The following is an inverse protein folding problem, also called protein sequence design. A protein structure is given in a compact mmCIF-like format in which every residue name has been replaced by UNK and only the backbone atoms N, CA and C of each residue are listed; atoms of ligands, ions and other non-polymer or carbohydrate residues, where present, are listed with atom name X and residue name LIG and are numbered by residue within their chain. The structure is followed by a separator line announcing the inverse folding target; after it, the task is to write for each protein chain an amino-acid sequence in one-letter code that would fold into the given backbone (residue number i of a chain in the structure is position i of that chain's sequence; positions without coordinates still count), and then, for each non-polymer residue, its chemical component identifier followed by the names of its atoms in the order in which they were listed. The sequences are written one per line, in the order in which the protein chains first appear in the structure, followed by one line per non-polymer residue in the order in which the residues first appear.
data_IF_223826283280
#
_entry.id   IF_223826283280
#
_cell.length_a   1.000
_cell.length_b   1.000
_cell.length_c   1.000
_cell.angle_alpha   90.00
_cell.angle_beta   90.00
_cell.angle_gamma   90.00
#
_symmetry.space_group_name_H-M   'P 1'
#
loop_
_entity.id
_entity.type
_entity.pdbx_description
1 polymer ?
#
# COMPACT_ATOMS: atom_id res chain seq x y z
N UNK A 1 9.16 32.22 2.62
CA UNK A 1 9.08 32.81 3.78
C UNK A 1 9.57 31.87 5.07
N UNK A 2 9.95 30.78 4.67
CA UNK A 2 9.60 29.90 5.97
C UNK A 2 11.67 29.11 6.05
N UNK A 3 12.35 29.44 5.38
CA UNK A 3 13.52 28.90 5.86
C UNK A 3 14.04 29.30 6.98
N UNK A 4 13.88 30.92 7.08
CA UNK A 4 14.51 31.52 8.64
C UNK A 4 14.41 30.71 9.72
N UNK A 5 13.14 30.23 9.83
CA UNK A 5 12.23 29.49 10.89
C UNK A 5 13.26 28.76 11.04
N UNK A 6 13.95 28.19 10.52
CA UNK A 6 14.80 26.41 10.39
C UNK A 6 16.15 26.61 11.26
N UNK A 7 16.56 27.68 10.71
CA UNK A 7 17.91 28.60 10.65
C UNK A 7 17.80 28.86 12.14
N UNK A 8 17.02 29.74 12.67
CA UNK A 8 16.69 30.28 13.73
C UNK A 8 16.21 28.96 14.74
N UNK A 9 15.53 27.88 14.49
CA UNK A 9 15.95 26.13 15.66
C UNK A 9 16.80 25.56 15.38
N UNK A 10 17.95 25.58 14.56
CA UNK A 10 18.98 24.92 14.26
C UNK A 10 20.29 25.54 15.45
N UNK A 11 19.97 26.84 15.42
CA UNK A 11 21.84 27.64 15.94
C UNK A 11 20.59 27.55 17.58
N UNK A 12 19.03 27.32 17.83
CA UNK A 12 18.58 27.57 19.34
C UNK A 12 17.74 28.76 19.86
N UNK A 13 18.08 30.05 18.78
CA UNK A 13 16.62 30.94 18.91
C UNK A 13 15.46 30.75 19.11
N UNK A 14 14.98 29.63 18.54
CA UNK A 14 13.52 29.06 18.44
C UNK A 14 13.28 27.48 18.64
N UNK A 15 12.37 27.54 19.37
CA UNK A 15 12.01 25.69 20.02
C UNK A 15 11.45 25.26 18.88
N UNK A 16 10.53 25.69 18.25
CA UNK A 16 10.08 25.33 17.21
C UNK A 16 9.45 25.82 15.91
N UNK A 17 9.27 25.58 14.78
CA UNK A 17 8.55 25.73 13.84
C UNK A 17 7.11 26.20 13.98
N UNK A 18 6.47 26.67 13.22
CA UNK A 18 5.07 27.06 13.36
C UNK A 18 5.04 27.24 11.97
N UNK A 19 5.30 27.05 11.38
CA UNK A 19 4.92 27.22 9.78
C UNK A 19 3.40 25.71 8.94
N UNK A 20 3.60 25.21 10.02
CA UNK A 20 2.70 23.94 9.57
C UNK A 20 1.56 23.98 10.25
N UNK A 21 0.70 24.23 8.92
CA UNK A 21 -0.94 24.17 9.21
C UNK A 21 -1.90 23.25 10.28
N UNK A 22 -1.57 22.26 10.77
CA UNK A 22 -2.05 21.46 11.43
C UNK A 22 -0.99 20.33 11.96
N UNK A 23 -1.64 19.33 12.19
CA UNK A 23 -0.55 18.18 13.12
C UNK A 23 -0.82 16.89 12.45
N UNK A 24 -1.48 16.66 10.88
CA UNK A 24 -1.53 15.93 9.93
C UNK A 24 -0.86 15.83 9.12
N UNK A 25 -0.10 14.48 8.94
CA UNK A 25 1.39 14.16 7.97
C UNK A 25 0.53 14.24 6.56
N UNK A 26 1.12 14.54 5.73
CA UNK A 26 0.64 14.72 3.77
C UNK A 26 0.37 16.22 3.20
N UNK A 27 0.28 15.87 2.35
CA UNK A 27 -0.24 17.09 2.04
C UNK A 27 0.39 18.41 2.01
N UNK A 28 -0.13 19.48 1.90
CA UNK A 28 0.54 20.88 2.15
C UNK A 28 1.99 21.16 3.29
N UNK A 29 1.83 20.36 4.25
CA UNK A 29 2.61 19.76 5.65
C UNK A 29 4.00 18.94 4.81
N UNK A 30 3.30 18.17 4.25
CA UNK A 30 4.27 17.30 4.17
C UNK A 30 5.58 18.17 2.75
N UNK A 31 5.00 18.98 1.74
CA UNK A 31 5.52 19.76 0.65
C UNK A 31 6.98 20.79 1.95
N UNK A 32 5.94 21.67 2.77
CA UNK A 32 7.00 22.44 3.89
C UNK A 32 7.68 21.63 4.33
N UNK A 33 7.80 20.07 4.93
CA UNK A 33 8.66 19.13 5.89
C UNK A 33 9.71 19.10 4.91
N UNK A 34 9.24 18.57 3.12
CA UNK A 34 10.49 18.33 2.15
C UNK A 34 11.38 19.24 1.83
N UNK A 35 10.45 20.69 1.89
CA UNK A 35 11.09 22.04 1.66
C UNK A 35 12.44 22.47 2.32
N UNK A 36 12.18 21.90 4.09
CA UNK A 36 12.88 22.27 4.69
C UNK A 36 14.05 21.19 5.55
N UNK A 37 13.71 19.82 4.89
CA UNK A 37 14.85 19.08 4.66
C UNK A 37 15.74 19.16 3.41
N UNK A 38 15.34 19.31 2.36
CA UNK A 38 16.00 19.75 0.91
C UNK A 38 17.00 21.08 1.36
N UNK A 39 16.89 21.80 2.11
CA UNK A 39 17.57 22.88 2.38
C UNK A 39 18.38 22.88 3.58
N UNK A 40 17.99 21.93 4.39
CA UNK A 40 19.38 21.17 5.07
C UNK A 40 20.01 20.58 4.82
N UNK A 41 19.86 19.55 3.44
CA UNK A 41 21.13 18.97 3.18
C UNK A 41 21.72 19.99 1.93
N UNK A 42 21.27 20.07 1.37
CA UNK A 42 21.62 21.31 0.09
C UNK A 42 22.19 22.81 0.68
N UNK A 43 21.76 23.17 1.41
CA UNK A 43 22.26 24.47 1.88
C UNK A 43 23.23 24.75 3.16
N UNK A 44 22.91 24.08 4.26
CA UNK A 44 23.44 23.77 5.36
C UNK A 44 24.31 22.97 5.59
N UNK A 45 23.96 21.88 5.33
CA UNK A 45 25.31 20.86 4.80
C UNK A 45 26.11 20.82 3.77
N UNK A 46 25.47 21.59 2.50
CA UNK A 46 26.49 21.39 1.15
C UNK A 46 26.44 20.37 0.65
N UNK A 47 25.46 19.26 1.06
CA UNK A 47 25.74 18.11 0.42
C UNK A 47 24.86 17.89 -1.23
N UNK A 48 25.43 17.34 -1.73
CA UNK A 48 25.23 16.81 -3.46
C UNK A 48 23.82 15.70 -3.00
N UNK A 49 23.29 15.57 -3.81
CA UNK A 49 22.05 14.34 -3.59
C UNK A 49 22.97 13.12 -3.79
N UNK A 50 24.00 12.79 -4.03
CA UNK A 50 25.08 11.75 -4.08
C UNK A 50 25.40 11.40 -2.48
N UNK A 51 25.82 12.89 -1.98
CA UNK A 51 26.31 12.66 -0.82
C UNK A 51 25.41 12.17 0.08
N UNK A 52 24.32 12.76 0.05
CA UNK A 52 22.79 12.62 0.96
C UNK A 52 22.57 11.13 0.90
N UNK A 53 22.39 10.60 -0.36
CA UNK A 53 22.54 8.96 -0.34
C UNK A 53 23.04 8.21 0.78
N UNK A 54 24.47 8.62 0.79
CA UNK A 54 25.54 8.01 1.43
C UNK A 54 25.25 8.35 3.00
N UNK A 55 25.14 9.52 3.50
CA UNK A 55 25.31 10.28 4.94
C UNK A 55 23.76 10.09 5.04
N UNK A 56 22.71 10.49 4.97
CA UNK A 56 21.81 10.94 5.21
C UNK A 56 20.76 9.57 6.12
N UNK A 57 21.13 9.73 7.39
CA UNK A 57 20.37 8.30 8.10
C UNK A 57 19.68 9.63 9.22
N UNK A 58 19.39 8.50 10.18
CA UNK A 58 18.59 8.88 11.33
C UNK A 58 19.62 9.87 12.32
N UNK A 59 20.85 9.47 12.16
CA UNK A 59 21.71 10.16 13.08
C UNK A 59 21.88 11.51 12.35
N UNK A 60 21.68 11.63 11.26
CA UNK A 60 21.52 13.19 10.89
C UNK A 60 20.50 13.59 10.73
N UNK A 61 19.49 13.16 10.58
CA UNK A 61 17.78 13.75 11.01
C UNK A 61 18.00 14.29 12.43
N UNK A 62 18.69 13.59 13.47
CA UNK A 62 18.82 14.06 15.01
C UNK A 62 19.68 15.23 14.85
N UNK A 63 20.95 15.08 14.31
CA UNK A 63 21.64 16.43 14.70
C UNK A 63 21.05 17.49 13.69
N UNK A 64 20.23 17.02 12.79
CA UNK A 64 19.81 18.42 11.90
C UNK A 64 18.70 18.83 12.78
N UNK A 65 18.06 18.42 13.92
CA UNK A 65 17.03 18.91 15.04
C UNK A 65 15.83 18.50 13.72
N UNK A 66 15.54 17.18 12.95
CA UNK A 66 14.49 17.34 11.89
C UNK A 66 14.22 16.74 12.34
N UNK A 67 13.79 15.50 13.56
CA UNK A 67 12.92 14.86 14.23
C UNK A 67 11.27 14.87 13.96
N UNK A 68 10.71 16.11 14.33
CA UNK A 68 9.69 17.25 14.64
C UNK A 68 8.94 16.84 12.75
N UNK A 69 9.90 17.27 11.73
CA UNK A 69 9.84 17.71 10.34
C UNK A 69 9.18 16.63 9.91
N UNK A 70 9.88 15.12 10.00
CA UNK A 70 9.66 14.09 9.27
C UNK A 70 8.26 13.67 9.69
N UNK A 71 7.85 13.72 10.96
CA UNK A 71 6.82 13.30 10.91
C UNK A 71 5.79 13.90 10.50
N UNK A 72 5.72 15.08 9.39
CA UNK A 72 4.82 15.98 8.69
C UNK A 72 4.62 15.07 7.11
N UNK A 73 5.71 13.80 7.13
CA UNK A 73 5.63 13.63 6.25
C UNK A 73 4.65 11.98 5.99
N UNK A 74 3.44 11.67 4.93
CA UNK A 74 3.05 10.17 4.61
C UNK A 74 4.16 9.66 4.52
N UNK A 75 4.16 8.12 4.61
CA UNK A 75 5.26 7.20 5.06
C UNK A 75 4.12 5.96 4.57
N UNK A 76 4.44 5.12 3.25
CA UNK A 76 3.70 4.10 2.93
C UNK A 76 3.88 3.60 4.26
N UNK A 77 2.76 2.60 4.29
CA UNK A 77 2.92 1.59 5.41
C UNK A 77 3.18 0.29 5.66
N UNK A 78 3.87 -0.23 3.95
CA UNK A 78 4.99 -1.09 3.79
C UNK A 78 6.20 -0.55 4.77
N UNK A 79 6.42 0.95 4.73
CA UNK A 79 7.75 0.91 4.81
C UNK A 79 8.04 1.33 6.74
N UNK A 80 8.92 0.46 7.15
CA UNK A 80 9.56 0.80 8.39
C UNK A 80 11.19 0.67 8.89
N UNK A 81 11.52 1.90 8.81
CA UNK A 81 12.57 1.79 9.56
C UNK A 81 13.33 2.11 8.18
N UNK A 82 13.20 2.45 7.35
CA UNK A 82 13.32 2.96 5.79
C UNK A 82 13.13 4.52 5.71
N UNK A 83 12.39 5.21 6.66
CA UNK A 83 12.56 6.66 6.50
C UNK A 83 13.20 7.34 5.82
N UNK A 84 14.33 7.69 6.02
CA UNK A 84 15.27 8.44 5.93
C UNK A 84 15.51 8.31 4.00
N UNK A 85 16.12 7.10 3.43
CA UNK A 85 15.77 6.75 2.30
C UNK A 85 14.46 7.09 2.06
N UNK A 86 13.55 6.56 1.83
CA UNK A 86 12.18 7.46 1.80
C UNK A 86 11.89 9.10 1.50
N UNK A 87 12.43 9.83 2.04
CA UNK A 87 12.40 11.33 2.54
C UNK A 87 13.03 11.38 0.85
N UNK A 88 14.55 11.02 1.28
CA UNK A 88 15.78 10.92 -0.31
C UNK A 88 14.88 10.80 -1.66
N UNK A 89 14.35 9.81 -1.71
CA UNK A 89 13.22 9.37 -3.03
C UNK A 89 12.43 10.66 -3.36
N UNK A 90 11.54 11.30 -2.17
CA UNK A 90 11.01 12.33 -2.77
C UNK A 90 11.48 13.24 -3.22
N UNK A 91 12.51 13.85 -2.30
CA UNK A 91 13.29 14.99 -2.48
C UNK A 91 14.11 14.21 -3.96
N UNK A 92 14.88 13.30 -4.27
CA UNK A 92 15.10 12.77 -5.56
C UNK A 92 14.89 11.75 -6.03
N UNK A 93 13.98 12.41 -6.82
CA UNK A 93 13.02 10.79 -7.53
C UNK A 93 13.93 10.14 -8.82
N UNK A 94 14.55 10.82 -9.31
CA UNK A 94 15.96 10.44 -10.70
C UNK A 94 16.59 9.63 -10.09
N UNK A 95 17.03 9.51 -8.62
CA UNK A 95 18.34 8.90 -7.88
C UNK A 95 17.92 7.82 -7.06
N UNK A 96 17.07 7.90 -6.48
CA UNK A 96 15.96 6.99 -5.61
C UNK A 96 14.83 6.62 -6.08
N UNK A 97 14.45 5.30 -6.83
CA UNK A 97 13.16 4.93 -7.49
C UNK A 97 12.78 3.96 -6.12
N UNK A 98 11.56 4.58 -5.44
CA UNK A 98 11.25 3.61 -4.85
C UNK A 98 9.48 3.00 -5.40
N UNK A 99 9.36 1.86 -5.69
CA UNK A 99 8.61 1.49 -6.53
C UNK A 99 7.14 0.93 -5.66
N UNK A 100 5.92 1.65 -5.04
CA UNK A 100 5.09 1.75 -4.53
C UNK A 100 4.38 0.06 -4.42
N UNK A 101 4.69 -0.15 -5.61
CA UNK A 101 4.53 -2.10 -5.95
C UNK A 101 5.30 -2.87 -5.35
N UNK A 102 6.56 -2.38 -5.70
CA UNK A 102 7.51 -3.40 -4.87
C UNK A 102 7.42 -3.19 -3.25
N UNK A 103 7.42 -2.27 -2.52
CA UNK A 103 6.70 -2.37 -1.37
C UNK A 103 6.09 -3.11 -0.90
N UNK A 104 4.51 -2.73 -1.73
CA UNK A 104 3.37 -4.07 -1.62
C UNK A 104 3.74 -5.44 -1.85
N UNK A 105 4.46 -6.04 -2.96
CA UNK A 105 5.14 -6.94 -2.86
C UNK A 105 5.61 -7.67 -1.94
N UNK A 106 6.57 -7.44 -1.51
CA UNK A 106 7.62 -7.00 0.10
C UNK A 106 6.64 -7.55 0.98
N UNK A 107 6.30 -6.35 1.43
CA UNK A 107 4.80 -6.70 2.71
C UNK A 107 4.59 -8.25 2.24
N UNK A 108 3.62 -8.08 1.29
CA UNK A 108 2.71 -9.71 1.08
C UNK A 108 4.03 -10.88 1.07
N UNK A 109 5.22 -10.92 0.93
CA UNK A 109 6.07 -11.83 0.52
C UNK A 109 5.87 -12.32 2.59
N UNK A 110 6.37 -11.25 3.41
CA UNK A 110 6.56 -11.14 4.38
C UNK A 110 5.27 -11.81 4.90
N UNK A 111 4.04 -11.34 4.78
CA UNK A 111 3.06 -11.95 5.43
C UNK A 111 2.49 -13.60 5.23
N UNK A 112 3.01 -14.11 3.81
CA UNK A 112 3.13 -15.15 2.97
C UNK A 112 4.02 -16.44 3.71
N UNK A 113 5.28 -15.74 4.29
CA UNK A 113 6.23 -16.16 4.52
C UNK A 113 6.88 -16.30 5.87
N UNK A 114 6.78 -15.61 6.08
CA UNK A 114 7.03 -14.91 7.55
C UNK A 114 5.89 -15.46 8.93
N UNK A 115 4.69 -15.96 7.98
CA UNK A 115 3.46 -16.16 9.00
C UNK A 115 2.84 -14.79 9.84
N UNK A 116 3.17 -13.35 9.15
CA UNK A 116 2.78 -12.15 9.51
C UNK A 116 1.37 -12.01 9.89
N UNK A 117 0.78 -11.03 10.44
CA UNK A 117 -0.84 -10.59 10.21
C UNK A 117 0.12 -9.23 8.97
N UNK A 118 -1.63 -8.99 8.19
CA UNK A 118 -1.06 -7.75 7.76
C UNK A 118 -1.50 -6.34 8.43
N UNK A 119 -0.65 -5.48 8.21
CA UNK A 119 -0.76 -3.95 8.99
C UNK A 119 -2.58 -3.72 9.22
N UNK A 120 -2.84 -2.98 10.34
CA UNK A 120 -3.96 -2.35 10.48
C UNK A 120 -4.43 -1.82 9.41
N UNK A 121 -5.76 -1.80 9.21
CA UNK A 121 -6.17 -1.15 8.29
C UNK A 121 -5.63 -1.39 6.72
N UNK A 122 -4.91 -2.03 6.22
CA UNK A 122 -4.18 -1.95 5.39
C UNK A 122 -4.43 -2.25 3.81
N UNK A 123 -6.24 -2.88 3.64
CA UNK A 123 -6.78 -2.84 2.52
C UNK A 123 -8.12 -1.84 2.56
N UNK A 124 -8.10 -0.62 3.67
CA UNK A 124 -9.12 0.28 3.60
C UNK A 124 -9.26 1.26 2.72
N UNK A 125 -10.09 1.54 2.31
CA UNK A 125 -9.75 3.05 1.15
C UNK A 125 -9.10 2.44 -0.29
N UNK A 126 -9.43 3.23 -1.17
CA UNK A 126 -8.99 3.29 -2.71
C UNK A 126 -7.71 2.69 -2.94
N UNK A 127 -6.72 3.68 -1.93
CA UNK A 127 -5.22 2.42 -1.57
C UNK A 127 -5.10 0.94 -1.23
N UNK A 128 -6.24 0.74 -0.73
CA UNK A 128 -6.57 -0.41 0.33
C UNK A 128 -6.65 -1.23 -0.68
N UNK A 129 -7.71 -1.05 -1.61
CA UNK A 129 -8.00 -1.88 -3.05
C UNK A 129 -6.62 -1.88 -3.93
N UNK A 130 -5.67 -0.99 -4.29
CA UNK A 130 -5.27 -1.17 -5.30
C UNK A 130 -3.95 -2.21 -4.75
N UNK A 131 -3.83 -1.93 -3.18
CA UNK A 131 -2.74 -2.91 -2.40
C UNK A 131 -3.33 -4.37 -2.78
N UNK A 132 -4.74 -4.91 -2.80
CA UNK A 132 -5.07 -5.60 -2.42
C UNK A 132 -5.38 -6.67 -4.30
N UNK A 133 -5.34 -5.42 -5.23
CA UNK A 133 -4.85 -5.86 -6.83
C UNK A 133 -3.49 -6.10 -7.38
N UNK A 134 -2.76 -5.54 -6.41
CA UNK A 134 -1.32 -5.68 -6.51
C UNK A 134 -0.93 -7.22 -5.94
N UNK A 135 -1.41 -7.36 -4.50
CA UNK A 135 -1.03 -8.88 -4.18
C UNK A 135 -1.57 -9.70 -4.84
N UNK A 136 -2.82 -9.61 -5.52
CA UNK A 136 -3.40 -10.68 -6.18
C UNK A 136 -3.16 -10.69 -7.65
N UNK A 137 -2.08 -9.26 -8.06
CA UNK A 137 -2.00 -10.12 -8.96
C UNK A 137 -0.25 -10.76 -8.71
N UNK A 138 0.52 -10.46 -7.84
CA UNK A 138 1.86 -11.17 -7.31
C UNK A 138 1.14 -13.06 -7.77
N UNK A 139 -0.07 -12.98 -6.96
CA UNK A 139 -0.38 -14.69 -6.39
C UNK A 139 -0.53 -15.08 -7.99
N UNK A 140 -1.11 -14.32 -9.06
CA UNK A 140 -1.48 -14.90 -10.15
C UNK A 140 -0.02 -14.49 -11.62
N UNK A 141 0.67 -14.47 -11.35
CA UNK A 141 1.77 -14.22 -11.93
C UNK A 141 3.29 -14.82 -11.84
N UNK A 142 2.85 -15.08 -10.40
CA UNK A 142 4.22 -16.39 -9.62
C UNK A 142 3.81 -17.57 -9.46
N UNK A 143 2.50 -17.61 -8.73
CA UNK A 143 2.52 -19.34 -8.29
C UNK A 143 1.04 -19.63 -9.26
N UNK A 144 0.32 -18.85 -9.47
CA UNK A 144 -0.94 -19.69 -10.72
C UNK A 144 -0.35 -19.93 -12.34
N UNK A 145 0.04 -18.82 -12.69
CA UNK A 145 0.56 -18.64 -14.11
C UNK A 145 -0.46 -18.74 -14.89
N UNK A 146 -1.59 -18.22 -14.52
CA UNK A 146 -2.59 -17.67 -15.83
C UNK A 146 -2.41 -16.80 -16.92
N UNK A 147 -2.34 -17.49 -18.34
CA UNK A 147 -2.14 -16.64 -19.43
C UNK A 147 -3.55 -15.68 -20.08
N UNK A 148 -4.21 -16.07 -19.76
CA UNK A 148 -5.69 -15.61 -20.62
C UNK A 148 -6.60 -14.78 -19.81
N UNK A 149 -6.99 -13.58 -20.31
CA UNK A 149 -8.14 -13.37 -19.36
C UNK A 149 -8.78 -13.69 -18.61
N UNK A 150 -10.17 -14.80 -20.13
CA UNK A 150 -11.39 -15.75 -19.50
C UNK A 150 -10.54 -16.47 -18.35
N UNK A 151 -9.86 -17.22 -18.40
CA UNK A 151 -8.92 -18.39 -17.32
C UNK A 151 -9.04 -17.72 -16.01
N UNK A 152 -8.59 -16.14 -16.36
CA UNK A 152 -8.45 -15.43 -14.98
C UNK A 152 -9.64 -15.00 -13.99
N UNK A 153 -10.50 -14.80 -15.10
CA UNK A 153 -12.13 -14.58 -14.25
C UNK A 153 -12.79 -15.71 -13.78
N UNK A 154 -12.48 -16.91 -14.12
CA UNK A 154 -13.08 -18.28 -14.62
C UNK A 154 -12.65 -19.06 -13.12
N UNK A 155 -10.99 -18.90 -12.73
CA UNK A 155 -10.65 -19.53 -11.73
C UNK A 155 -10.93 -18.09 -10.90
N UNK A 156 -10.69 -17.05 -10.48
CA UNK A 156 -11.42 -16.36 -9.59
C UNK A 156 -12.55 -16.09 -9.06
N UNK A 157 -13.26 -16.28 -10.11
CA UNK A 157 -14.74 -16.44 -9.57
C UNK A 157 -15.41 -17.75 -9.32
N UNK A 158 -14.36 -19.25 -9.27
CA UNK A 158 -14.79 -20.58 -8.88
C UNK A 158 -14.13 -20.66 -7.46
N UNK A 159 -14.85 -21.80 -7.02
CA UNK A 159 -14.23 -22.15 -5.73
C UNK A 159 -13.41 -22.50 -5.66
N UNK A 160 -12.51 -23.28 -6.68
CA UNK A 160 -10.89 -23.42 -6.16
C UNK A 160 -10.53 -22.16 -6.11
N UNK A 161 -10.70 -21.09 -6.73
CA UNK A 161 -9.97 -19.66 -6.97
C UNK A 161 -10.25 -18.84 -5.96
N UNK A 162 -11.29 -19.05 -4.99
CA UNK A 162 -11.97 -18.92 -3.32
C UNK A 162 -10.91 -19.57 -2.37
N UNK A 163 -10.41 -20.87 -2.95
CA UNK A 163 -9.60 -21.47 -1.94
C UNK A 163 -8.32 -21.54 -1.98
N UNK A 164 -8.12 -21.20 -2.94
CA UNK A 164 -6.54 -20.51 -3.31
C UNK A 164 -6.45 -18.93 -2.83
N UNK A 165 -7.19 -18.55 -2.85
CA UNK A 165 -7.31 -17.02 -1.91
C UNK A 165 -7.60 -17.32 -0.51
N UNK A 166 -8.03 -18.03 0.03
CA UNK A 166 -7.98 -18.36 1.33
C UNK A 166 -6.73 -18.76 1.82
N UNK A 167 -6.01 -19.98 1.07
CA UNK A 167 -4.82 -20.20 1.24
C UNK A 167 -3.31 -19.31 1.28
N UNK A 168 -3.48 -18.25 0.62
CA UNK A 168 -3.12 -17.10 0.49
C UNK A 168 -3.24 -15.90 1.43
N UNK A 169 -4.19 -16.10 2.14
CA UNK A 169 -4.69 -15.41 2.97
C UNK A 169 -4.80 -13.96 2.35
N UNK A 170 -5.76 -14.56 1.47
CA UNK A 170 -6.39 -12.80 0.67
C UNK A 170 -7.95 -12.78 0.85
N UNK A 171 -8.60 -13.98 1.10
CA UNK A 171 -9.75 -14.23 1.19
C UNK A 171 -10.66 -13.79 2.43
N UNK A 172 -10.18 -14.01 3.39
CA UNK A 172 -10.56 -12.98 4.84
C UNK A 172 -11.05 -11.02 4.28
N UNK A 173 -9.68 -10.68 4.18
CA UNK A 173 -9.67 -9.21 3.56
C UNK A 173 -10.92 -8.58 2.84
N UNK A 174 -10.99 -9.77 1.42
CA UNK A 174 -12.61 -9.67 0.49
C UNK A 174 -13.49 -9.98 1.03
N UNK A 175 -13.51 -10.48 1.97
CA UNK A 175 -15.45 -10.53 2.49
C UNK A 175 -15.12 -10.01 3.61
N UNK A 176 -14.46 -8.95 4.42
CA UNK A 176 -14.47 -7.82 5.41
C UNK A 176 -14.49 -6.57 4.40
N UNK A 177 -14.02 -6.57 3.04
CA UNK A 177 -14.47 -5.27 2.84
C UNK A 177 -15.04 -5.69 1.18
N UNK A 178 -16.34 -6.28 0.84
CA UNK A 178 -16.79 -6.66 0.14
C UNK A 178 -16.24 -6.48 -1.02
N UNK A 179 -14.82 -6.99 -0.97
CA UNK A 179 -13.95 -6.78 -2.07
C UNK A 179 -14.67 -8.02 -3.69
N UNK A 180 -15.06 -7.07 -4.49
CA UNK A 180 -15.55 -7.87 -5.56
C UNK A 180 -14.10 -8.36 -6.29
N UNK A 181 -14.29 -9.92 -6.55
CA UNK A 181 -12.98 -10.34 -7.65
C UNK A 181 -12.87 -9.54 -9.09
N UNK A 182 -14.27 -9.74 -9.52
CA UNK A 182 -14.46 -9.31 -11.17
C UNK A 182 -13.52 -7.88 -11.35
N UNK A 183 -14.29 -7.12 -10.35
CA UNK A 183 -13.33 -5.58 -9.74
C UNK A 183 -11.75 -5.80 -9.81
N UNK A 184 -11.04 -6.62 -9.19
CA UNK A 184 -9.80 -6.87 -8.96
C UNK A 184 -9.34 -7.33 -10.23
N UNK A 185 -9.98 -7.83 -10.81
CA UNK A 185 -9.10 -8.87 -12.18
C UNK A 185 -9.20 -7.84 -12.90
N UNK A 186 -10.33 -6.99 -13.53
CA UNK A 186 -10.33 -5.22 -14.45
C UNK A 186 -9.40 -4.46 -14.15
N UNK A 187 -9.38 -4.43 -12.41
CA UNK A 187 -7.85 -2.91 -12.22
C UNK A 187 -7.00 -3.93 -12.58
N UNK A 188 -6.94 -4.83 -12.76
CA UNK A 188 -4.92 -5.62 -13.00
C UNK A 188 -4.70 -5.60 -14.48
N UNK A 189 -6.13 -6.27 -14.99
CA UNK A 189 -5.92 -6.35 -16.55
C UNK A 189 -6.63 -4.91 -17.31
N UNK A 190 -6.76 -3.71 -17.06
CA UNK A 190 -7.54 -2.46 -17.83
C UNK A 190 -6.61 -2.25 -19.29
N UNK A 191 -5.20 -2.38 -19.00
CA UNK A 191 -4.17 -2.08 -20.09
C UNK A 191 -4.71 -3.19 -21.03
N UNK A 192 -5.27 -3.88 -20.80
CA UNK A 192 -5.34 -5.35 -21.56
C UNK A 192 -6.42 -4.96 -22.83
N UNK A 193 -6.11 -5.63 -24.27
CA UNK A 193 -7.24 -5.56 -25.09
C UNK A 193 -8.53 -6.20 -24.75
N UNK A 194 -9.32 -5.60 -24.81
CA UNK A 194 -11.30 -6.34 -24.43
C UNK A 194 -11.27 -6.14 -23.26
N UNK A 195 -10.21 -5.83 -22.27
CA UNK A 195 -10.59 -5.82 -20.56
C UNK A 195 -11.67 -5.23 -20.15
N UNK A 196 -12.45 -4.57 -20.79
CA UNK A 196 -13.88 -3.73 -20.17
C UNK A 196 -15.32 -4.59 -20.56
N UNK A 197 -14.81 -5.25 -22.08
CA UNK A 197 -15.80 -6.40 -22.39
C UNK A 197 -15.71 -7.75 -21.33
N UNK A 198 -14.74 -8.29 -21.36
CA UNK A 198 -14.99 -9.23 -20.09
C UNK A 198 -15.17 -9.31 -18.87
N UNK A 199 -14.89 -7.42 -18.22
CA UNK A 199 -15.28 -7.28 -17.00
C UNK A 199 -16.76 -7.03 -16.90
N UNK A 200 -17.42 -6.47 -18.26
CA UNK A 200 -19.16 -6.30 -18.35
C UNK A 200 -19.78 -7.63 -18.25
N UNK A 201 -18.97 -8.94 -19.33
CA UNK A 201 -19.61 -10.14 -19.33
C UNK A 201 -19.69 -10.63 -17.96
N UNK A 202 -18.90 -10.99 -17.15
CA UNK A 202 -18.50 -11.02 -15.91
C UNK A 202 -19.35 -10.61 -14.78
N UNK A 203 -19.37 -9.13 -15.04
CA UNK A 203 -20.46 -8.69 -13.63
C UNK A 203 -21.91 -8.93 -14.00
N UNK A 204 -22.53 -8.95 -14.86
CA UNK A 204 -23.60 -9.51 -15.61
C UNK A 204 -24.07 -11.00 -15.22
N UNK A 205 -23.15 -11.81 -15.44
CA UNK A 205 -23.24 -13.37 -15.01
C UNK A 205 -23.48 -13.37 -13.85
N UNK A 206 -22.55 -12.34 -12.71
CA UNK A 206 -22.60 -12.30 -11.14
C UNK A 206 -24.00 -12.06 -11.00
N UNK A 207 -24.59 -11.18 -11.27
CA UNK A 207 -25.78 -10.87 -10.95
C UNK A 207 -26.89 -11.19 -11.40
N UNK A 208 -26.87 -12.00 -12.58
CA UNK A 208 -27.34 -13.02 -12.81
C UNK A 208 -27.78 -14.17 -11.80
N UNK A 209 -26.87 -14.76 -12.00
CA UNK A 209 -26.63 -16.12 -10.74
C UNK A 209 -27.17 -15.15 -9.41
N UNK A 210 -26.73 -13.89 -8.77
CA UNK A 210 -27.62 -13.50 -7.42
C UNK A 210 -28.76 -13.31 -7.52
N UNK A 211 -29.44 -12.98 -8.61
CA UNK A 211 -31.08 -12.90 -9.55
C UNK A 211 -31.48 -14.34 -8.59
N UNK A 212 -31.10 -15.32 -9.19
CA UNK A 212 -31.66 -16.83 -9.59
C UNK A 212 -31.62 -17.04 -8.11
N UNK A 213 -30.45 -17.26 -7.26
CA UNK A 213 -30.47 -17.76 -6.29
C UNK A 213 -31.27 -16.73 -4.71
N UNK A 214 -31.67 -15.28 -5.38
CA UNK A 214 -32.80 -14.95 -4.70
C UNK A 214 -34.58 -15.82 -4.69
N UNK A 215 -34.40 -15.87 -6.10
CA UNK A 215 -35.58 -16.46 -6.77
C UNK A 215 -35.79 -17.51 -6.22
N UNK A 216 -34.79 -18.68 -5.97
CA UNK A 216 -34.97 -20.06 -5.26
C UNK A 216 -34.86 -19.92 -3.57
N UNK A 217 -34.58 -18.84 -3.12
CA UNK A 217 -34.92 -18.44 -1.39
C UNK A 217 -33.85 -18.88 -0.80
N UNK A 218 -32.78 -18.82 -1.33
CA UNK A 218 -31.56 -19.67 -0.62
C UNK A 218 -31.27 -18.16 -0.03
N UNK A 219 -31.16 -18.04 1.19
CA UNK A 219 -30.45 -16.74 2.06
C UNK A 219 -28.78 -17.02 1.88
N UNK A 220 -28.05 -15.41 1.95
CA UNK A 220 -26.56 -15.83 1.88
C UNK A 220 -26.32 -15.90 2.98
N UNK A 221 -26.55 -17.44 3.91
CA UNK A 221 -25.69 -18.00 4.89
C UNK A 221 -24.55 -18.55 5.08
N UNK A 222 -23.15 -17.63 4.12
CA UNK A 222 -22.34 -18.32 3.98
C UNK A 222 -21.32 -17.25 5.50
N UNK A 223 -22.42 -17.46 6.50
CA UNK A 223 -21.91 -16.72 7.82
C UNK A 223 -20.73 -17.39 8.36
N UNK A 224 -19.72 -17.30 8.04
CA UNK A 224 -18.67 -17.13 9.20
C UNK A 224 -18.06 -18.20 10.18
N UNK A 225 -18.94 -19.65 9.63
CA UNK A 225 -18.10 -20.38 10.43
C UNK A 225 -17.31 -21.95 11.01
N UNK A 226 -16.24 -21.45 9.84
CA UNK A 226 -15.19 -22.04 9.57
C UNK A 226 -13.61 -21.39 9.42
N UNK A 227 -13.78 -20.30 10.45
CA UNK A 227 -12.25 -19.78 10.16
C UNK A 227 -11.38 -19.27 11.62
N UNK A 228 -11.57 -20.54 12.48
CA UNK A 228 -10.65 -21.05 13.39
C UNK A 228 -11.25 -22.31 13.87
N UNK A 229 -10.69 -24.04 12.76
CA UNK A 229 -10.46 -24.71 13.34
C UNK A 229 -9.74 -24.83 14.83
N UNK A 230 -10.12 -25.54 15.60
CA UNK A 230 -9.85 -26.00 17.55
C UNK A 230 -8.47 -26.60 16.73
N UNK A 231 -7.35 -25.75 17.54
CA UNK A 231 -6.12 -26.62 17.21
C UNK A 231 -6.58 -27.29 18.91
N UNK A 232 -6.20 -28.68 18.45
CA UNK A 232 -6.55 -30.30 19.05
C UNK A 232 -5.38 -30.39 19.66
N UNK A 233 -5.20 -29.88 20.72
CA UNK A 233 -4.25 -30.67 21.43
C UNK A 233 -4.15 -31.81 21.28
N UNK A 234 -3.10 -32.49 21.11
CA UNK A 234 -2.58 -33.98 21.64
C UNK A 234 -0.79 -33.89 21.16
#
# INVERSE_FOLDING_TARGET
MELHDYDDMLIGNKKRITTFYNQEPGGGNELIALQIIRYAIEQVLAWTPEEAMKKFDFYMIRKMKLEKIITYIHYPIEMQGEEPTYILSRLYPKLIKISPRQLIEHQYEIVLFQHKQFPRDYFIGTEGFYRYCVCTRYLFYNYKKIKNLEEMYQFALSPEGRRFMSAHRLLSPAIQLDINMADVIFEITKQKPHAKLYHARFALELEMEKKRKKERGLSDDLDSGDLYGEEEDT
#
